data_IF_456479059435
#
_entry.id   IF_456479059435
#
_cell.length_a   1.000
_cell.length_b   1.000
_cell.length_c   1.000
_cell.angle_alpha   90.00
_cell.angle_beta   90.00
_cell.angle_gamma   90.00
#
_symmetry.space_group_name_H-M   'P 1'
#
loop_
_entity.id
_entity.type
_entity.pdbx_description
1 polymer ?
#
# COMPACT_ATOMS: atom_id res chain seq x y z
N UNK A 1 -51.07 16.07 -29.91
CA UNK A 1 -51.44 15.63 -27.94
C UNK A 1 -50.40 14.64 -27.69
N UNK A 2 -49.64 13.07 -29.08
CA UNK A 2 -49.45 12.36 -29.06
C UNK A 2 -47.78 11.98 -28.59
N UNK A 3 -46.91 13.06 -29.27
CA UNK A 3 -45.85 12.89 -29.04
C UNK A 3 -45.25 13.67 -27.85
N UNK A 4 -45.69 14.67 -27.04
CA UNK A 4 -45.03 15.12 -25.37
C UNK A 4 -45.27 14.10 -24.96
N UNK A 5 -45.87 13.44 -24.77
CA UNK A 5 -46.13 12.03 -23.83
C UNK A 5 -45.18 11.17 -24.09
N UNK A 6 -44.56 10.64 -25.04
CA UNK A 6 -44.11 9.62 -25.53
C UNK A 6 -42.08 10.21 -24.84
N UNK A 7 -42.04 11.48 -24.99
CA UNK A 7 -40.65 12.37 -24.62
C UNK A 7 -40.62 12.66 -22.89
N UNK A 8 -41.90 12.53 -22.24
CA UNK A 8 -41.76 12.71 -21.31
C UNK A 8 -41.65 11.33 -20.38
N UNK A 9 -42.36 9.91 -21.08
CA UNK A 9 -41.76 8.54 -20.86
C UNK A 9 -40.50 8.63 -20.76
N UNK A 10 -40.14 8.69 -21.63
CA UNK A 10 -38.41 8.80 -22.04
C UNK A 10 -37.30 9.30 -21.41
N UNK A 11 -37.99 10.49 -20.58
CA UNK A 11 -37.43 11.34 -19.98
C UNK A 11 -37.30 10.66 -18.42
N UNK A 12 -38.39 10.10 -17.87
CA UNK A 12 -38.65 10.22 -17.09
C UNK A 12 -37.96 8.21 -16.37
N UNK A 13 -37.89 7.40 -17.73
CA UNK A 13 -37.38 6.61 -17.87
C UNK A 13 -35.46 6.83 -17.63
N UNK A 14 -35.17 7.70 -18.19
CA UNK A 14 -33.48 8.11 -18.39
C UNK A 14 -33.16 8.77 -16.88
N UNK A 15 -34.19 9.44 -16.78
CA UNK A 15 -33.89 10.03 -14.85
C UNK A 15 -34.16 8.58 -14.00
N UNK A 16 -35.00 7.83 -14.12
CA UNK A 16 -34.87 6.39 -13.04
C UNK A 16 -34.03 5.66 -13.49
N UNK A 17 -33.54 5.34 -14.31
CA UNK A 17 -32.25 4.93 -14.99
C UNK A 17 -30.76 5.33 -14.37
N UNK A 18 -30.61 6.21 -14.44
CA UNK A 18 -29.74 7.61 -13.37
C UNK A 18 -29.94 7.09 -12.13
N UNK A 19 -31.00 7.44 -11.65
CA UNK A 19 -31.19 7.16 -10.04
C UNK A 19 -30.65 5.56 -9.67
N UNK A 20 -30.64 4.94 -10.49
CA UNK A 20 -30.91 2.95 -10.58
C UNK A 20 -29.79 3.02 -10.27
N UNK A 21 -28.75 4.10 -10.66
CA UNK A 21 -26.82 3.63 -10.47
C UNK A 21 -26.17 4.15 -9.21
N UNK A 22 -27.22 4.28 -8.43
CA UNK A 22 -26.80 4.56 -6.74
C UNK A 22 -28.17 4.38 -6.27
N UNK A 23 -28.54 2.93 -5.74
CA UNK A 23 -29.94 2.85 -4.68
C UNK A 23 -29.64 2.88 -3.67
N UNK A 24 -28.50 2.77 -2.63
CA UNK A 24 -28.27 3.15 -1.54
C UNK A 24 -27.71 4.42 -2.26
N UNK A 25 -28.30 5.43 -0.48
CA UNK A 25 -27.96 6.54 -0.29
C UNK A 25 -26.88 7.28 -0.38
N UNK A 26 -26.39 8.26 -1.05
CA UNK A 26 -24.81 8.75 -1.07
C UNK A 26 -24.11 8.74 0.16
N UNK A 27 -23.84 7.38 0.74
CA UNK A 27 -22.93 7.20 1.90
C UNK A 27 -21.65 8.06 1.46
N UNK A 28 -21.71 9.56 1.24
CA UNK A 28 -20.14 9.74 1.24
C UNK A 28 -19.09 9.61 2.43
N UNK A 29 -17.77 8.42 1.84
CA UNK A 29 -17.09 8.20 2.66
C UNK A 29 -15.87 9.42 2.55
N UNK A 30 -15.03 9.66 3.22
CA UNK A 30 -14.10 9.86 3.27
C UNK A 30 -12.88 9.65 2.93
N UNK A 31 -12.45 9.15 1.65
CA UNK A 31 -10.87 9.21 1.43
C UNK A 31 -10.09 10.22 1.87
N UNK A 32 -9.08 9.96 2.72
CA UNK A 32 -7.51 10.83 2.41
C UNK A 32 -7.40 11.35 1.11
N UNK A 33 -7.39 12.50 0.87
CA UNK A 33 -6.92 12.75 -0.33
C UNK A 33 -6.17 13.71 -0.39
N UNK A 34 -4.76 13.97 -1.07
CA UNK A 34 -3.43 15.10 -0.70
C UNK A 34 -3.93 15.48 -1.91
N UNK A 35 -3.75 17.61 -1.43
CA UNK A 35 -3.82 18.08 -2.16
C UNK A 35 -2.78 19.48 -2.37
N UNK A 36 -2.21 20.49 -2.52
CA UNK A 36 -1.31 21.02 -2.45
C UNK A 36 -2.53 22.05 -2.37
N UNK A 37 -2.51 23.51 -1.85
CA UNK A 37 -3.56 24.54 -1.67
C UNK A 37 -3.05 25.83 -2.71
N UNK A 38 -2.20 25.83 -3.32
CA UNK A 38 -1.87 26.59 -4.30
C UNK A 38 -1.82 26.80 -5.70
N UNK A 39 -1.95 24.68 -5.96
CA UNK A 39 -2.03 24.41 -7.07
C UNK A 39 -3.47 24.14 -7.48
N UNK A 40 -3.53 23.66 -9.10
CA UNK A 40 -4.87 22.73 -9.40
C UNK A 40 -4.82 21.85 -8.89
N UNK A 41 -5.95 21.17 -9.03
CA UNK A 41 -6.14 19.67 -8.74
C UNK A 41 -5.53 18.74 -9.38
N UNK A 42 -4.71 19.30 -10.62
CA UNK A 42 -4.47 18.30 -11.84
C UNK A 42 -2.85 18.06 -11.01
N UNK A 43 -2.36 18.94 -10.94
CA UNK A 43 -0.84 19.68 -10.60
C UNK A 43 -0.89 18.89 -8.92
N UNK A 44 -1.92 18.91 -8.30
CA UNK A 44 -2.02 18.08 -6.82
C UNK A 44 -1.65 16.63 -7.01
N UNK A 45 -2.61 16.00 -8.03
CA UNK A 45 -2.16 14.27 -8.12
C UNK A 45 -1.18 14.18 -8.61
N UNK A 46 -0.57 15.20 -9.46
CA UNK A 46 0.77 14.72 -10.43
C UNK A 46 2.08 14.62 -9.18
N UNK A 47 1.65 15.43 -8.08
CA UNK A 47 3.00 15.17 -7.32
C UNK A 47 2.66 14.02 -6.25
N UNK A 48 1.40 13.91 -6.00
CA UNK A 48 1.01 12.28 -5.05
C UNK A 48 1.63 11.45 -6.26
N UNK A 49 1.53 11.32 -7.16
CA UNK A 49 1.14 10.54 -7.62
C UNK A 49 2.68 9.88 -8.45
N UNK A 50 4.15 11.12 -8.14
CA UNK A 50 5.29 11.12 -8.00
C UNK A 50 5.72 10.49 -7.02
N UNK A 51 5.09 11.20 -6.20
CA UNK A 51 5.55 10.57 -4.72
C UNK A 51 5.30 8.82 -4.24
N UNK A 52 4.25 8.38 -4.63
CA UNK A 52 3.77 6.97 -4.64
C UNK A 52 4.57 6.20 -5.63
N UNK A 53 5.48 6.60 -6.93
CA UNK A 53 5.85 6.01 -7.13
C UNK A 53 7.44 5.50 -6.68
N UNK A 54 7.96 7.08 -6.22
CA UNK A 54 9.12 7.23 -5.46
C UNK A 54 9.02 6.14 -4.14
N UNK A 55 8.14 5.66 -3.71
CA UNK A 55 7.70 4.77 -2.49
C UNK A 55 7.46 3.33 -2.87
N UNK A 56 7.19 3.14 -3.94
CA UNK A 56 7.29 1.87 -4.52
C UNK A 56 8.51 1.50 -5.65
N UNK A 57 9.22 2.42 -5.90
CA UNK A 57 10.87 2.27 -6.01
C UNK A 57 11.10 1.89 -5.23
N UNK A 58 11.82 2.35 -4.21
CA UNK A 58 12.09 2.53 -3.01
C UNK A 58 12.14 0.97 -2.38
N UNK A 59 10.62 0.48 -2.39
CA UNK A 59 9.96 -0.52 -1.66
C UNK A 59 10.49 -1.64 -2.50
N UNK A 60 10.46 -1.22 -4.08
CA UNK A 60 11.03 -2.64 -4.80
C UNK A 60 12.64 -2.76 -4.25
N UNK A 61 13.71 -1.93 -4.34
CA UNK A 61 14.76 -1.95 -3.79
C UNK A 61 15.20 -2.52 -2.77
N UNK A 62 14.58 -1.94 -1.95
CA UNK A 62 14.60 -2.80 0.02
C UNK A 62 14.21 -4.51 -0.38
N UNK A 63 12.91 -4.38 -1.03
CA UNK A 63 12.43 -5.36 -0.95
C UNK A 63 13.79 -6.80 -1.78
N UNK A 64 14.13 -6.39 -3.06
CA UNK A 64 15.46 -7.22 -3.79
C UNK A 64 16.51 -7.15 -3.09
N UNK A 65 17.48 -5.89 -2.56
CA UNK A 65 18.46 -6.06 -1.48
C UNK A 65 18.10 -7.42 -0.31
N UNK A 66 16.63 -7.33 0.55
CA UNK A 66 16.18 -8.01 1.23
C UNK A 66 16.43 -9.79 0.65
N UNK A 67 16.15 -9.82 -0.25
CA UNK A 67 15.91 -11.22 -1.00
C UNK A 67 16.84 -11.36 -1.42
N UNK A 68 17.85 -10.87 -2.22
CA UNK A 68 19.46 -11.08 -2.26
C UNK A 68 20.49 -11.47 -0.65
N UNK A 69 20.13 -10.44 0.15
CA UNK A 69 20.91 -10.93 0.69
C UNK A 69 20.45 -12.36 2.30
N UNK A 70 19.28 -12.65 1.95
CA UNK A 70 18.25 -13.49 3.07
C UNK A 70 19.00 -14.79 1.86
N UNK A 71 18.62 -15.28 0.86
CA UNK A 71 19.75 -16.03 -0.26
C UNK A 71 21.38 -16.43 0.47
N UNK A 72 22.20 -15.13 0.34
CA UNK A 72 23.24 -15.60 0.99
C UNK A 72 23.56 -15.74 1.93
N UNK A 73 22.97 -15.79 3.02
CA UNK A 73 22.48 -15.94 4.54
C UNK A 73 22.43 -17.73 4.53
N UNK A 74 21.33 -18.19 3.32
CA UNK A 74 20.59 -19.20 3.13
C UNK A 74 21.43 -20.37 2.75
N UNK A 75 22.65 -19.75 1.90
CA UNK A 75 23.44 -20.69 1.28
C UNK A 75 25.09 -20.90 2.36
N UNK A 76 25.01 -20.29 3.42
CA UNK A 76 26.02 -20.08 4.04
C UNK A 76 25.81 -21.60 5.05
N UNK A 77 26.70 -22.56 5.76
CA UNK A 77 26.97 -23.63 6.43
C UNK A 77 25.88 -23.35 7.57
N UNK A 78 25.96 -22.66 8.27
CA UNK A 78 25.59 -21.61 9.09
C UNK A 78 24.74 -20.40 9.18
N UNK A 79 23.63 -20.67 8.91
CA UNK A 79 22.63 -19.36 8.26
C UNK A 79 22.53 -18.02 9.48
N UNK A 80 22.35 -16.95 9.53
CA UNK A 80 22.05 -15.93 10.33
C UNK A 80 23.38 -16.19 11.46
N UNK A 81 24.08 -16.81 11.55
CA UNK A 81 25.25 -17.02 12.86
C UNK A 81 25.22 -15.61 13.07
N UNK A 82 25.76 -14.39 12.62
CA UNK A 82 26.13 -13.51 12.84
C UNK A 82 24.52 -12.17 13.81
N UNK A 83 23.81 -13.07 13.88
CA UNK A 83 22.23 -11.80 13.87
C UNK A 83 22.61 -12.63 15.85
N UNK A 84 22.11 -11.01 15.72
CA UNK A 84 21.86 -10.62 17.56
C UNK A 84 19.90 -10.55 17.63
N UNK A 85 19.48 -11.65 18.32
CA UNK A 85 18.32 -11.94 18.81
C UNK A 85 18.00 -10.88 19.80
N UNK A 86 17.22 -10.36 20.01
CA UNK A 86 16.71 -9.40 21.00
C UNK A 86 15.17 -9.51 20.59
N UNK A 87 14.59 -9.11 22.72
CA UNK A 87 13.16 -9.06 23.12
C UNK A 87 12.71 -8.01 22.63
N UNK A 88 11.42 -7.93 22.95
CA UNK A 88 10.81 -6.61 22.47
C UNK A 88 11.04 -5.33 22.99
N UNK A 89 12.09 -5.14 24.18
CA UNK A 89 12.44 -3.96 24.72
C UNK A 89 13.90 -3.75 24.10
N UNK A 90 14.55 -4.62 22.71
CA UNK A 90 15.80 -4.34 22.68
C UNK A 90 16.79 -5.21 23.26
N UNK A 91 16.08 -5.46 24.09
CA UNK A 91 17.44 -6.71 25.00
C UNK A 91 18.07 -7.62 24.41
N UNK A 92 19.38 -8.12 24.10
CA UNK A 92 19.64 -9.72 23.88
C UNK A 92 19.20 -10.68 24.96
N UNK A 93 18.43 -11.41 23.67
CA UNK A 93 18.06 -12.65 24.75
C UNK A 93 19.26 -13.65 25.10
N UNK A 94 18.93 -14.96 25.87
CA UNK A 94 19.96 -15.61 26.34
C UNK A 94 20.28 -16.54 25.34
N UNK A 95 21.87 -17.20 25.16
CA UNK A 95 22.12 -18.05 24.16
C UNK A 95 21.27 -19.22 23.84
N UNK A 96 20.68 -20.09 24.94
CA UNK A 96 19.63 -21.15 24.15
C UNK A 96 18.52 -20.14 23.36
N UNK A 97 18.08 -19.12 24.17
CA UNK A 97 16.71 -18.81 23.18
C UNK A 97 17.38 -18.34 21.92
N UNK A 98 18.56 -17.49 21.89
CA UNK A 98 18.84 -16.87 20.33
C UNK A 98 19.39 -18.32 19.52
N UNK A 99 19.52 -19.42 19.76
CA UNK A 99 20.03 -20.04 19.20
C UNK A 99 18.45 -20.77 18.55
N UNK A 100 17.34 -21.02 19.63
CA UNK A 100 16.31 -21.50 19.14
C UNK A 100 15.35 -20.42 17.90
N UNK A 101 16.06 -19.25 18.32
CA UNK A 101 15.17 -18.07 17.53
C UNK A 101 15.80 -18.24 16.52
N UNK A 102 17.07 -18.37 15.93
CA UNK A 102 17.73 -18.39 14.66
C UNK A 102 17.24 -19.79 14.03
N UNK A 103 17.28 -20.71 15.13
CA UNK A 103 16.70 -22.25 14.09
C UNK A 103 15.54 -21.61 13.12
N UNK A 104 14.25 -21.44 14.00
CA UNK A 104 13.28 -20.88 13.42
C UNK A 104 13.03 -20.39 12.76
N UNK A 105 14.23 -18.86 12.52
CA UNK A 105 13.97 -17.52 11.19
C UNK A 105 14.43 -18.59 10.45
N UNK A 106 16.02 -19.37 10.40
CA UNK A 106 16.46 -19.99 9.43
C UNK A 106 15.61 -20.79 8.55
N UNK A 107 15.01 -21.72 9.41
CA UNK A 107 13.89 -22.90 8.85
C UNK A 107 12.72 -21.61 8.10
N UNK A 108 11.71 -20.70 8.40
CA UNK A 108 11.28 -19.96 7.91
C UNK A 108 11.49 -19.03 6.73
N UNK A 109 12.56 -18.55 6.79
CA UNK A 109 13.27 -17.97 6.13
C UNK A 109 14.19 -18.53 4.36
N UNK A 110 14.78 -19.39 4.65
CA UNK A 110 15.25 -20.28 3.61
C UNK A 110 14.38 -21.46 3.34
N UNK A 111 13.03 -21.61 3.57
CA UNK A 111 12.13 -22.51 3.17
C UNK A 111 11.46 -21.41 2.30
N UNK A 112 10.95 -20.49 2.59
CA UNK A 112 10.69 -18.77 1.71
C UNK A 112 11.63 -18.92 0.18
N UNK A 113 13.20 -18.69 0.55
CA UNK A 113 14.22 -18.30 -0.86
C UNK A 113 13.72 -19.46 -1.27
N UNK A 114 13.47 -20.51 -1.14
CA UNK A 114 13.19 -22.06 -2.67
C UNK A 114 12.27 -21.50 -3.03
N UNK A 115 11.04 -21.01 -3.02
CA UNK A 115 10.09 -20.35 -3.56
C UNK A 115 10.14 -19.40 -4.20
N UNK A 116 8.99 -18.43 -3.94
CA UNK A 116 9.10 -17.05 -5.16
C UNK A 116 9.34 -15.87 -4.18
N UNK A 117 10.53 -14.71 -4.96
CA UNK A 117 10.77 -13.87 -4.36
C UNK A 117 9.49 -12.81 -3.80
N UNK A 118 8.45 -12.69 -4.24
CA UNK A 118 7.38 -12.29 -3.14
C UNK A 118 6.75 -13.17 -2.09
N UNK A 119 7.27 -14.00 -1.71
CA UNK A 119 7.08 -14.52 -0.29
C UNK A 119 8.11 -14.33 0.32
N UNK A 120 9.31 -14.34 -0.02
CA UNK A 120 10.55 -14.05 0.65
C UNK A 120 10.51 -12.52 1.11
N UNK A 121 10.61 -11.67 0.04
CA UNK A 121 10.23 -10.28 -0.09
C UNK A 121 9.37 -9.93 1.06
N UNK A 122 8.02 -10.60 1.05
CA UNK A 122 7.11 -10.25 2.60
C UNK A 122 7.63 -10.40 3.86
N UNK A 123 8.63 -10.69 3.88
CA UNK A 123 9.17 -11.29 5.21
C UNK A 123 10.13 -10.06 5.49
N UNK A 124 10.33 -8.89 4.86
CA UNK A 124 10.82 -7.32 5.09
C UNK A 124 10.21 -6.88 5.57
N UNK A 125 9.84 -7.01 7.46
CA UNK A 125 9.06 -5.98 8.05
C UNK A 125 9.01 -4.48 7.76
N UNK A 126 10.54 -4.06 7.34
CA UNK A 126 11.21 -2.22 7.45
C UNK A 126 10.95 -2.53 5.95
N UNK A 127 11.01 -2.75 4.79
CA UNK A 127 10.50 -2.21 3.83
C UNK A 127 9.64 -1.69 3.11
N UNK A 128 8.13 -2.17 3.40
CA UNK A 128 7.01 -1.21 3.70
C UNK A 128 6.87 -0.32 4.57
N UNK A 129 7.46 -0.19 6.14
CA UNK A 129 7.29 1.37 6.15
C UNK A 129 8.43 2.54 6.46
N UNK A 130 9.75 1.63 5.59
CA UNK A 130 10.36 2.99 5.05
C UNK A 130 9.91 3.27 3.66
N UNK A 131 9.08 2.44 3.04
CA UNK A 131 8.63 3.28 1.81
C UNK A 131 7.60 4.15 2.44
N UNK A 132 6.68 3.41 2.78
CA UNK A 132 5.58 4.64 3.18
C UNK A 132 6.08 5.72 4.18
N UNK A 133 6.56 5.65 4.68
CA UNK A 133 7.81 6.72 5.29
C UNK A 133 8.25 7.60 4.51
N UNK A 134 8.94 7.17 3.44
CA UNK A 134 9.36 8.28 2.52
C UNK A 134 8.30 8.58 1.46
N UNK A 135 7.02 7.26 1.38
CA UNK A 135 6.13 8.81 0.79
C UNK A 135 5.70 9.94 1.71
N UNK A 136 5.14 9.80 2.95
CA UNK A 136 4.97 10.60 3.90
C UNK A 136 5.81 12.09 3.66
N UNK A 137 6.93 11.56 3.88
CA UNK A 137 8.14 12.66 3.83
C UNK A 137 7.87 13.40 2.30
N UNK A 138 7.94 13.03 1.02
CA UNK A 138 7.75 13.48 -0.05
C UNK A 138 6.48 14.53 -0.30
N UNK A 139 5.66 13.86 0.28
CA UNK A 139 4.45 14.47 0.82
C UNK A 139 4.51 16.26 1.43
N UNK A 140 4.88 16.06 2.61
CA UNK A 140 5.24 17.02 3.39
C UNK A 140 6.00 17.97 2.56
N UNK A 141 7.36 17.52 2.28
CA UNK A 141 8.29 18.21 0.95
C UNK A 141 7.51 18.89 0.23
N UNK A 142 6.42 18.66 -0.49
CA UNK A 142 5.48 18.92 -1.63
C UNK A 142 4.58 19.46 -1.23
N UNK A 143 4.30 19.85 0.35
CA UNK A 143 3.65 20.82 1.19
C UNK A 143 1.81 20.23 0.83
N UNK A 144 2.11 19.01 0.28
CA UNK A 144 0.62 18.49 0.24
C UNK A 144 0.04 18.09 1.77
N UNK A 145 -1.04 18.85 1.99
CA UNK A 145 -1.97 18.43 2.95
C UNK A 145 -2.95 17.06 3.21
N UNK A 146 -2.85 16.48 3.56
CA UNK A 146 -4.43 15.78 3.58
C UNK A 146 -5.32 16.29 4.03
N UNK A 147 -6.67 16.25 2.89
CA UNK A 147 -7.70 16.98 2.92
C UNK A 147 -8.77 15.16 3.05
N UNK A 148 -9.77 15.74 3.51
CA UNK A 148 -11.26 14.43 3.56
C UNK A 148 -11.84 14.96 1.88
N UNK A 149 -11.64 14.33 0.98
CA UNK A 149 -12.47 14.67 -0.27
C UNK A 149 -13.96 13.71 0.08
N UNK A 150 -14.84 14.41 0.00
CA UNK A 150 -16.03 13.68 -0.64
C UNK A 150 -16.63 12.89 -1.54
N UNK A 151 -16.43 11.43 -1.67
CA UNK A 151 -16.37 10.57 -2.66
C UNK A 151 -17.90 9.73 -2.61
N UNK A 152 -18.58 9.98 -3.53
CA UNK A 152 -19.36 9.06 -3.77
C UNK A 152 -18.90 7.73 -4.09
N UNK A 153 -19.73 6.75 -3.68
CA UNK A 153 -19.42 5.30 -3.36
C UNK A 153 -19.33 4.73 -4.76
N UNK A 154 -20.55 5.67 -5.68
CA UNK A 154 -21.42 4.66 -7.12
C UNK A 154 -19.70 4.81 -8.18
N UNK A 155 -18.31 5.75 -7.68
CA UNK A 155 -17.33 6.08 -8.15
C UNK A 155 -16.37 4.73 -8.01
N UNK A 156 -16.72 3.82 -7.18
CA UNK A 156 -15.25 3.03 -6.73
C UNK A 156 -16.00 1.72 -7.41
N UNK A 157 -16.51 1.49 -8.28
CA UNK A 157 -17.31 0.41 -8.55
C UNK A 157 -16.58 0.31 -10.17
N UNK A 158 -15.63 -0.30 -10.07
CA UNK A 158 -15.36 -0.29 -11.55
C UNK A 158 -15.89 -1.72 -11.91
N UNK A 159 -16.58 -1.09 -13.22
CA UNK A 159 -17.04 -1.90 -14.39
C UNK A 159 -15.53 -2.64 -15.07
#
# INVERSE_FOLDING_TARGET
MKTRIVAHALLLLAVVLLAACCPFGSEIRSRPVYVHPQLSPAASRSLVAGCDRQGAQLRRQLEAAFVADARQECALPEPFADYRFVNAAGEAVSPERANEARAAHAERTCAAAQDKDSGLAALCPECRNKAEERVRQCRMDKGLVRSEAPVRMCSMIRF
#
